data_IF_255133780447
#
_entry.id   IF_255133780447
#
_cell.length_a   1.000
_cell.length_b   1.000
_cell.length_c   1.000
_cell.angle_alpha   90.00
_cell.angle_beta   90.00
_cell.angle_gamma   90.00
#
_symmetry.space_group_name_H-M   'P 1'
#
loop_
_entity.id
_entity.type
_entity.pdbx_description
1 polymer ?
#
# COMPACT_ATOMS: atom_id res chain seq x y z
N UNK A 1 9.09 23.52 20.44
CA UNK A 1 9.91 22.18 21.04
C UNK A 1 8.23 21.36 20.62
N UNK A 2 8.96 19.83 20.23
CA UNK A 2 8.64 18.97 20.08
C UNK A 2 7.22 18.05 21.04
N UNK A 3 6.16 17.31 20.75
CA UNK A 3 5.46 16.86 22.06
C UNK A 3 5.82 15.35 22.13
N UNK A 4 5.65 14.84 23.30
CA UNK A 4 5.94 13.35 23.38
C UNK A 4 5.44 12.53 22.70
N UNK A 5 4.25 12.75 21.65
CA UNK A 5 3.16 11.94 20.51
C UNK A 5 4.80 12.12 19.47
N UNK A 6 5.25 13.18 19.11
CA UNK A 6 5.73 13.54 17.60
C UNK A 6 7.02 12.68 18.13
N UNK A 7 7.54 12.52 19.27
CA UNK A 7 9.12 12.71 19.90
C UNK A 7 8.87 11.03 19.48
N UNK A 8 7.68 10.31 20.00
CA UNK A 8 7.42 8.59 19.72
C UNK A 8 7.35 7.92 18.02
N UNK A 9 6.60 9.39 17.17
CA UNK A 9 6.36 8.59 16.16
C UNK A 9 7.70 8.76 15.47
N UNK A 10 8.87 9.95 15.87
CA UNK A 10 10.21 10.21 15.19
C UNK A 10 11.15 8.56 15.42
N UNK A 11 10.94 7.94 16.68
CA UNK A 11 11.81 7.13 17.43
C UNK A 11 10.94 5.74 16.39
N UNK A 12 9.98 5.57 16.45
CA UNK A 12 8.81 4.10 15.93
C UNK A 12 9.46 4.70 14.31
N UNK A 13 9.31 5.38 13.40
CA UNK A 13 9.91 5.48 11.89
C UNK A 13 10.98 5.42 11.60
N UNK A 14 12.01 6.02 12.47
CA UNK A 14 13.57 6.04 12.51
C UNK A 14 13.56 4.32 12.36
N UNK A 15 13.09 3.38 13.28
CA UNK A 15 13.52 2.15 13.64
C UNK A 15 13.01 1.61 11.77
N UNK A 16 11.38 1.72 11.62
CA UNK A 16 10.38 1.25 10.67
C UNK A 16 10.58 1.69 9.41
N UNK A 17 11.43 2.72 9.34
CA UNK A 17 11.60 3.17 8.28
C UNK A 17 11.98 1.98 6.87
N UNK A 18 13.46 1.49 7.73
CA UNK A 18 13.87 0.83 6.32
C UNK A 18 13.69 -0.71 6.11
N UNK A 19 12.91 -0.91 6.93
CA UNK A 19 11.96 -2.11 7.14
C UNK A 19 10.70 -1.99 5.88
N UNK A 20 10.11 -0.88 6.14
CA UNK A 20 9.15 -0.57 5.15
C UNK A 20 9.10 0.20 3.71
N UNK A 21 10.55 0.34 4.05
CA UNK A 21 11.26 1.22 2.55
C UNK A 21 11.25 -0.18 1.37
N UNK A 22 11.57 -1.30 2.01
CA UNK A 22 11.58 -2.28 0.96
C UNK A 22 10.60 -2.87 0.42
N UNK A 23 10.95 -3.32 -1.30
CA UNK A 23 9.58 -3.53 -2.38
C UNK A 23 8.89 -4.64 -1.84
N UNK A 24 10.05 -5.68 -1.28
CA UNK A 24 9.43 -7.12 -0.72
C UNK A 24 8.79 -6.68 0.32
N UNK A 25 8.65 -6.03 1.62
CA UNK A 25 7.94 -5.82 2.36
C UNK A 25 6.81 -5.28 2.04
N UNK A 26 6.34 -4.08 0.87
CA UNK A 26 5.15 -3.30 0.52
C UNK A 26 4.22 -4.19 -0.27
N UNK A 27 4.95 -5.36 -1.16
CA UNK A 27 4.39 -6.44 -1.67
C UNK A 27 3.68 -7.27 -0.60
N UNK A 28 4.80 -7.85 0.62
CA UNK A 28 4.16 -8.69 1.61
C UNK A 28 3.31 -8.44 2.43
N UNK A 29 3.03 -7.04 2.64
CA UNK A 29 1.76 -6.92 3.41
C UNK A 29 0.67 -5.98 2.65
N UNK A 30 1.07 -5.66 1.33
CA UNK A 30 -0.10 -5.57 0.54
C UNK A 30 -1.13 -6.77 -0.09
N UNK A 31 -0.21 -7.62 -0.07
CA UNK A 31 -0.94 -8.88 -0.58
C UNK A 31 -1.67 -9.48 0.13
N UNK A 32 -2.30 -9.33 1.70
CA UNK A 32 -3.63 -9.21 2.42
C UNK A 32 -4.83 -8.59 1.24
N UNK A 33 -4.46 -7.56 1.29
CA UNK A 33 -5.24 -6.77 0.66
C UNK A 33 -5.97 -6.89 -0.51
N UNK A 34 -4.39 -7.14 -1.78
CA UNK A 34 -4.49 -7.92 -3.20
C UNK A 34 -5.50 -8.93 -2.96
N UNK A 35 -5.04 -9.76 -2.29
CA UNK A 35 -6.02 -11.02 -2.02
C UNK A 35 -7.79 -10.98 -1.71
N UNK A 36 -8.02 -10.07 -0.62
CA UNK A 36 -9.28 -10.06 -0.29
C UNK A 36 -9.91 -9.58 -1.56
N UNK A 37 -9.43 -8.39 -2.52
CA UNK A 37 -10.01 -8.03 -3.89
C UNK A 37 -9.94 -8.97 -4.80
N UNK A 38 -9.05 -9.69 -4.83
CA UNK A 38 -8.53 -10.15 -5.56
C UNK A 38 -8.97 -11.94 -5.59
N UNK A 39 -9.32 -12.30 -4.58
CA UNK A 39 -9.72 -14.21 -4.82
C UNK A 39 -11.44 -14.01 -5.08
N UNK A 40 -12.14 -12.77 -4.93
CA UNK A 40 -13.38 -12.86 -5.23
C UNK A 40 -13.57 -13.19 -6.63
N UNK A 41 -13.00 -12.98 -7.42
CA UNK A 41 -12.93 -12.85 -8.70
C UNK A 41 -12.82 -14.32 -9.63
N UNK A 42 -11.73 -14.91 -9.50
CA UNK A 42 -11.73 -16.64 -9.53
C UNK A 42 -12.61 -17.10 -8.66
N UNK A 43 -12.82 -16.67 -7.76
CA UNK A 43 -13.71 -17.66 -6.78
C UNK A 43 -15.22 -17.75 -7.37
N UNK A 44 -15.89 -16.42 -8.18
CA UNK A 44 -17.06 -15.68 -8.75
C UNK A 44 -16.91 -17.04 -10.10
N UNK A 45 -15.57 -17.14 -10.79
CA UNK A 45 -15.62 -17.67 -11.85
C UNK A 45 -16.29 -19.37 -11.76
N UNK A 46 -15.40 -19.66 -10.68
CA UNK A 46 -15.74 -21.26 -10.37
C UNK A 46 -16.75 -21.68 -9.63
N UNK A 47 -17.86 -20.80 -8.72
CA UNK A 47 -19.05 -20.56 -8.31
C UNK A 47 -19.54 -20.16 -9.38
N UNK A 48 -19.88 -19.89 -10.28
CA UNK A 48 -20.60 -19.78 -12.03
C UNK A 48 -20.33 -21.05 -12.68
N UNK A 49 -18.99 -21.49 -12.67
CA UNK A 49 -18.64 -22.87 -13.73
C UNK A 49 -19.69 -24.10 -12.89
N UNK A 50 -19.39 -24.39 -11.45
CA UNK A 50 -20.15 -25.04 -10.79
C UNK A 50 -21.51 -25.15 -10.64
N UNK A 51 -22.33 -23.82 -10.07
CA UNK A 51 -23.63 -23.76 -10.23
C UNK A 51 -24.34 -23.73 -11.96
N UNK A 52 -23.64 -23.00 -12.67
CA UNK A 52 -24.03 -23.34 -14.25
C UNK A 52 -23.12 -23.24 -15.12
N UNK A 53 -23.12 -24.81 -15.48
CA UNK A 53 -22.15 -25.44 -16.32
C UNK A 53 -22.93 -24.95 -17.81
N UNK A 54 -23.92 -24.60 -17.45
CA UNK A 54 -24.50 -24.97 -19.50
C UNK A 54 -24.58 -23.50 -20.00
N UNK A 55 -24.67 -22.68 -18.60
CA UNK A 55 -24.62 -21.10 -18.86
C UNK A 55 -23.15 -20.33 -19.15
N UNK A 56 -22.16 -21.14 -18.43
CA UNK A 56 -21.05 -20.82 -18.37
C UNK A 56 -20.40 -21.28 -19.97
N UNK A 57 -20.98 -21.98 -20.59
CA UNK A 57 -20.29 -22.96 -22.01
C UNK A 57 -21.18 -21.98 -22.92
N UNK A 58 -22.29 -21.71 -22.82
CA UNK A 58 -22.84 -20.83 -23.67
C UNK A 58 -22.26 -19.12 -23.79
N UNK A 59 -21.67 -18.52 -22.81
CA UNK A 59 -21.23 -17.41 -22.40
C UNK A 59 -19.93 -17.23 -23.42
N UNK A 60 -18.92 -18.86 -22.66
CA UNK A 60 -17.45 -18.42 -22.81
C UNK A 60 -17.60 -18.36 -23.86
N UNK A 61 -18.08 -18.94 -24.96
CA UNK A 61 -17.76 -19.36 -26.63
C UNK A 61 -18.10 -17.98 -27.44
N UNK A 62 -18.79 -17.09 -26.57
CA UNK A 62 -18.60 -15.79 -27.32
C UNK A 62 -17.69 -14.26 -26.64
N UNK A 63 -16.72 -15.18 -25.52
CA UNK A 63 -16.25 -13.71 -24.97
C UNK A 63 -14.56 -14.63 -25.18
N UNK A 64 -14.47 -15.47 -25.88
CA UNK A 64 -12.93 -16.47 -25.40
C UNK A 64 -11.62 -15.91 -26.03
N UNK A 65 -11.95 -14.84 -27.06
CA UNK A 65 -10.59 -14.36 -26.82
C UNK A 65 -10.50 -12.89 -26.71
N UNK A 66 -11.42 -12.18 -25.59
CA UNK A 66 -11.35 -11.01 -24.91
C UNK A 66 -11.37 -11.35 -23.48
N UNK A 67 -11.71 -12.12 -22.58
CA UNK A 67 -12.21 -12.48 -21.52
C UNK A 67 -11.02 -12.60 -20.98
N UNK A 68 -10.02 -13.33 -21.15
CA UNK A 68 -8.37 -13.61 -20.78
C UNK A 68 -8.04 -12.11 -20.65
N UNK A 69 -7.63 -11.50 -21.43
CA UNK A 69 -7.59 -10.00 -21.81
C UNK A 69 -7.76 -9.03 -20.57
N UNK A 70 -9.37 -9.16 -20.24
CA UNK A 70 -10.41 -8.36 -19.06
C UNK A 70 -9.81 -8.97 -18.04
N UNK A 71 -9.68 -10.05 -18.11
CA UNK A 71 -9.57 -10.54 -16.64
C UNK A 71 -7.86 -9.99 -15.94
N UNK A 72 -6.99 -10.36 -16.99
CA UNK A 72 -5.77 -9.75 -16.49
C UNK A 72 -5.81 -8.73 -16.60
N UNK A 73 -6.32 -7.78 -17.22
CA UNK A 73 -6.03 -6.02 -16.98
C UNK A 73 -6.80 -5.63 -15.71
N UNK A 74 -8.24 -6.46 -14.99
CA UNK A 74 -8.62 -6.23 -14.12
C UNK A 74 -7.46 -6.61 -12.90
N UNK A 75 -6.96 -8.08 -12.74
CA UNK A 75 -5.82 -8.60 -12.09
C UNK A 75 -4.93 -7.72 -11.66
N UNK A 76 -4.20 -6.89 -13.18
CA UNK A 76 -2.88 -5.84 -12.82
C UNK A 76 -3.22 -4.54 -12.17
N UNK A 77 -4.54 -4.06 -12.49
CA UNK A 77 -5.24 -2.95 -12.01
C UNK A 77 -5.45 -2.69 -10.65
N UNK A 78 -6.06 -3.96 -9.90
CA UNK A 78 -6.12 -4.27 -8.27
C UNK A 78 -4.78 -4.17 -7.97
N UNK A 79 -3.76 -4.89 -8.39
CA UNK A 79 -2.32 -4.72 -7.94
C UNK A 79 -1.60 -3.67 -7.96
N UNK A 80 -2.12 -3.02 -9.09
CA UNK A 80 -1.11 -1.62 -8.81
C UNK A 80 -2.17 -0.62 -8.53
N UNK A 81 -3.21 -0.84 -8.16
CA UNK A 81 -4.08 0.35 -7.09
C UNK A 81 -3.64 0.05 -5.59
N UNK A 82 -3.29 -1.15 -5.34
CA UNK A 82 -3.33 -1.92 -3.82
C UNK A 82 -1.62 -1.54 -3.79
N UNK A 83 -0.74 -1.72 -4.53
CA UNK A 83 0.49 -1.22 -4.32
C UNK A 83 1.13 0.56 -4.28
N UNK A 84 0.30 1.13 -5.40
CA UNK A 84 0.24 2.41 -5.20
C UNK A 84 -0.39 2.70 -3.83
N UNK A 85 -0.86 2.58 -3.31
CA UNK A 85 -1.80 2.64 -1.85
C UNK A 85 -0.63 2.85 -0.94
N UNK A 86 -0.17 1.65 -0.98
CA UNK A 86 0.59 1.27 0.37
C UNK A 86 2.37 2.01 0.11
N UNK A 87 2.83 2.57 -0.98
CA UNK A 87 3.73 2.99 -1.85
C UNK A 87 3.45 4.96 -0.76
N UNK A 88 2.08 5.39 -1.47
CA UNK A 88 1.95 6.55 -1.40
C UNK A 88 1.47 6.64 0.54
N UNK A 89 1.30 5.98 1.10
CA UNK A 89 1.36 5.49 2.67
C UNK A 89 2.48 5.93 3.12
N UNK A 90 3.93 5.04 2.64
CA UNK A 90 5.26 5.17 3.06
C UNK A 90 5.58 6.49 2.95
N UNK A 91 5.30 7.62 1.78
CA UNK A 91 5.78 8.47 1.55
C UNK A 91 5.53 9.62 2.06
N UNK A 92 3.78 9.24 2.38
CA UNK A 92 3.16 10.59 3.52
C UNK A 92 3.94 9.97 5.37
N UNK A 93 4.29 9.28 5.30
CA UNK A 93 4.64 9.09 6.54
C UNK A 93 6.28 9.60 6.68
N UNK A 94 6.76 9.54 5.59
CA UNK A 94 8.50 10.04 5.36
C UNK A 94 8.33 11.30 5.36
N UNK A 95 7.25 11.99 5.08
CA UNK A 95 6.90 13.36 4.49
C UNK A 95 7.21 14.04 5.93
N UNK A 96 5.98 13.75 7.00
CA UNK A 96 5.76 14.03 8.08
C UNK A 96 6.86 13.51 9.02
N UNK A 97 8.04 12.55 8.99
CA UNK A 97 9.00 12.35 9.51
C UNK A 97 10.47 13.78 9.29
N UNK A 98 10.47 14.09 8.23
CA UNK A 98 11.37 14.86 7.93
C UNK A 98 10.94 16.34 8.00
N UNK A 99 9.66 16.56 7.97
CA UNK A 99 9.10 18.36 8.65
C UNK A 99 9.26 18.04 9.96
N UNK A 100 9.04 16.55 11.16
CA UNK A 100 9.50 16.86 12.28
C UNK A 100 10.78 17.01 12.64
N UNK A 101 11.64 16.30 12.21
CA UNK A 101 13.53 16.54 11.97
C UNK A 101 13.51 17.65 12.15
N UNK A 102 13.30 18.67 11.17
CA UNK A 102 13.64 19.78 10.56
C UNK A 102 13.22 21.12 11.54
N UNK A 103 11.70 20.82 12.38
CA UNK A 103 11.15 21.46 13.78
C UNK A 103 12.40 21.16 14.66
N UNK A 104 12.59 19.93 15.03
CA UNK A 104 13.51 19.04 15.65
C UNK A 104 15.03 20.11 15.81
N UNK A 105 15.46 20.42 15.10
CA UNK A 105 16.89 21.12 14.47
C UNK A 105 16.58 22.41 14.77
N UNK A 106 15.44 22.91 14.34
CA UNK A 106 15.11 24.29 14.05
C UNK A 106 15.20 24.89 16.23
N UNK A 107 14.18 23.90 16.97
CA UNK A 107 13.78 23.97 18.28
C UNK A 107 15.68 23.89 18.68
N UNK A 108 16.18 23.24 18.73
CA UNK A 108 18.07 22.38 19.12
C UNK A 108 18.62 23.84 18.93
N UNK A 109 18.91 24.62 17.76
CA UNK A 109 19.46 25.63 17.30
C UNK A 109 18.88 26.80 18.11
N UNK A 110 17.78 27.32 18.55
CA UNK A 110 17.43 28.12 18.85
C UNK A 110 18.02 28.15 20.19
N UNK A 111 17.88 26.92 21.05
CA UNK A 111 17.86 26.75 22.32
C UNK A 111 19.86 27.17 22.88
N UNK A 112 20.47 26.55 21.66
CA UNK A 112 21.78 26.23 21.68
C UNK A 112 22.45 28.33 21.77
N UNK A 113 21.96 28.91 21.05
CA UNK A 113 21.94 30.06 20.57
C UNK A 113 21.85 31.18 21.80
N UNK A 114 20.65 30.63 22.63
CA UNK A 114 20.16 31.41 23.87
C UNK A 114 21.11 30.55 24.93
N UNK A 115 22.03 29.81 25.13
CA UNK A 115 22.65 29.60 26.26
C UNK A 115 24.11 30.07 25.78
N UNK A 116 24.69 30.91 24.93
CA UNK A 116 25.91 31.20 24.10
C UNK A 116 25.99 32.98 24.20
N UNK A 117 24.66 33.07 24.69
CA UNK A 117 24.12 34.49 25.51
C UNK A 117 24.83 34.86 26.45
#
# INVERSE_FOLDING_TARGET
MLNAEELAFINYWEEARERESSVSQKIKRGLPMALVFGLPIPFSIIAVYWLSPDWYTRVSKSVSTVAVTIVIAVIISIFFFSFMRMHLKWEMNEQQYLELKKRQRASDAAEKANHTS
#
